data_IF_837818120086
#
_entry.id   IF_837818120086
#
_cell.length_a   1.000
_cell.length_b   1.000
_cell.length_c   1.000
_cell.angle_alpha   90.00
_cell.angle_beta   90.00
_cell.angle_gamma   90.00
#
_symmetry.space_group_name_H-M   'P 1'
#
loop_
_entity.id
_entity.type
_entity.pdbx_description
1 polymer ?
#
# COMPACT_ATOMS: atom_id res chain seq x y z
N UNK A 1 18.92 -5.29 23.21
CA UNK A 1 19.89 -5.16 21.92
C UNK A 1 20.53 -4.12 21.31
N UNK A 2 21.93 -4.44 20.92
CA UNK A 2 22.82 -2.80 20.43
C UNK A 2 22.17 -1.90 19.31
N UNK A 3 21.76 -2.72 18.61
CA UNK A 3 21.00 -2.26 17.22
C UNK A 3 19.61 -1.43 17.50
N UNK A 4 19.43 -0.11 16.70
CA UNK A 4 18.50 0.35 16.49
C UNK A 4 17.22 -0.25 16.27
N UNK A 5 16.28 0.21 16.67
CA UNK A 5 14.70 -0.06 16.47
C UNK A 5 14.25 0.03 15.44
N UNK A 6 13.51 -1.03 14.40
CA UNK A 6 12.77 -0.94 13.25
C UNK A 6 11.37 -0.16 13.95
N UNK A 7 11.48 1.13 12.48
CA UNK A 7 9.80 1.56 13.08
C UNK A 7 9.25 1.43 11.26
N UNK A 8 7.95 0.99 11.43
CA UNK A 8 6.75 0.24 10.80
C UNK A 8 5.92 1.46 10.56
N UNK A 9 5.79 1.56 9.35
CA UNK A 9 4.67 2.69 9.06
C UNK A 9 3.53 1.47 8.16
N UNK A 10 2.18 1.34 8.71
CA UNK A 10 1.22 1.01 8.60
C UNK A 10 0.38 1.39 7.11
N UNK A 11 0.21 0.56 5.95
CA UNK A 11 -0.60 0.63 5.06
C UNK A 11 -1.46 0.30 4.76
N UNK A 12 -2.65 0.59 3.85
CA UNK A 12 -3.55 -0.14 3.49
C UNK A 12 -3.13 -1.00 2.16
N UNK A 13 -3.68 -2.39 2.07
CA UNK A 13 -3.52 -3.46 1.12
C UNK A 13 -3.90 -2.43 -0.64
N UNK A 14 -3.02 -2.78 -1.65
CA UNK A 14 -3.24 -2.39 -2.62
C UNK A 14 -2.33 -1.04 -2.90
N UNK A 15 -1.57 -0.95 -1.88
CA UNK A 15 -0.55 0.55 -1.96
C UNK A 15 0.88 0.29 -2.71
N UNK A 16 1.59 0.74 -3.29
CA UNK A 16 2.52 0.93 -4.01
C UNK A 16 3.51 2.09 -3.89
N UNK A 17 4.92 1.15 -3.26
CA UNK A 17 5.81 2.37 -2.43
C UNK A 17 6.72 2.55 -4.26
N UNK A 18 7.22 3.85 -4.03
CA UNK A 18 7.75 4.15 -5.05
C UNK A 18 8.64 5.39 -5.03
N UNK A 19 9.93 5.19 -5.44
CA UNK A 19 11.06 5.54 -4.84
C UNK A 19 11.77 6.40 -6.46
N UNK A 20 11.42 7.94 -6.77
CA UNK A 20 11.81 8.56 -7.67
C UNK A 20 11.07 8.10 -8.87
N UNK A 21 11.31 6.87 -9.93
CA UNK A 21 10.74 6.09 -11.24
C UNK A 21 11.06 4.98 -10.79
N UNK A 22 11.48 4.31 -9.95
CA UNK A 22 11.59 2.62 -9.49
C UNK A 22 10.67 2.11 -8.43
N UNK A 23 9.77 1.37 -8.89
CA UNK A 23 8.70 0.55 -7.92
C UNK A 23 9.40 -0.05 -6.69
N UNK A 24 9.50 0.25 -5.27
CA UNK A 24 10.14 -0.90 -4.54
C UNK A 24 9.26 -1.73 -4.43
N UNK A 25 7.66 -1.91 -4.10
CA UNK A 25 6.92 -2.87 -4.20
C UNK A 25 5.42 -2.13 -3.91
N UNK A 26 4.47 -3.37 -4.02
CA UNK A 26 3.36 -3.55 -3.34
C UNK A 26 2.72 -3.94 -2.61
N UNK A 27 2.05 -3.65 -1.69
CA UNK A 27 1.82 -4.93 -0.31
C UNK A 27 0.25 -5.33 -0.55
N UNK A 28 0.17 -6.81 -0.63
CA UNK A 28 -0.83 -7.04 -1.39
C UNK A 28 -1.70 -8.11 -0.07
N UNK A 29 -1.00 -8.16 0.50
CA UNK A 29 -1.61 -9.12 1.68
C UNK A 29 -1.41 -8.61 3.49
N UNK A 30 -2.02 -9.13 3.94
CA UNK A 30 -1.83 -9.18 5.45
C UNK A 30 -0.31 -9.00 5.96
N UNK A 31 0.20 -8.38 7.05
CA UNK A 31 1.28 -8.65 7.58
C UNK A 31 2.69 -8.81 6.56
N UNK A 32 2.24 -8.47 4.88
CA UNK A 32 3.31 -8.42 4.46
C UNK A 32 4.21 -6.94 4.77
N UNK A 33 6.07 -7.08 4.37
CA UNK A 33 6.45 -5.90 4.91
C UNK A 33 7.56 -5.98 3.84
N UNK A 34 7.76 -4.31 3.58
CA UNK A 34 8.31 -3.81 2.34
C UNK A 34 9.84 -3.38 3.30
N UNK A 35 10.56 -3.24 2.84
CA UNK A 35 12.09 -2.39 3.18
C UNK A 35 11.70 -1.37 2.68
N UNK A 36 11.30 -0.48 2.82
CA UNK A 36 11.66 0.63 2.32
C UNK A 36 12.94 1.86 2.62
N UNK A 37 13.63 1.55 3.58
CA UNK A 37 14.89 2.38 4.18
C UNK A 37 15.49 1.28 4.61
N UNK A 38 17.22 0.54 4.38
CA UNK A 38 17.61 -0.06 5.47
C UNK A 38 18.71 0.62 6.14
N UNK A 39 18.59 0.61 7.39
CA UNK A 39 19.56 1.03 8.47
C UNK A 39 21.05 1.13 8.33
N UNK A 40 21.71 1.78 8.82
CA UNK A 40 22.86 1.82 8.90
C UNK A 40 23.91 0.83 9.54
N UNK A 41 24.93 0.06 8.50
CA UNK A 41 25.81 -0.59 9.80
C UNK A 41 26.16 0.05 11.09
N UNK A 42 26.15 -0.54 12.27
CA UNK A 42 26.97 -0.34 13.63
C UNK A 42 28.55 -0.74 12.83
N UNK A 43 29.25 0.61 13.99
CA UNK A 43 30.60 0.56 14.24
C UNK A 43 30.84 -0.68 14.16
N UNK A 44 32.68 -0.58 14.82
CA UNK A 44 33.22 -2.13 15.13
C UNK A 44 34.50 -1.32 16.28
N UNK A 45 33.87 -2.19 17.38
CA UNK A 45 34.50 -1.48 18.51
C UNK A 45 36.22 -2.28 18.33
N UNK A 46 37.33 -1.49 19.61
CA UNK A 46 38.87 -1.88 19.03
C UNK A 46 39.18 -3.49 19.33
N UNK A 47 38.02 -4.22 19.61
CA UNK A 47 38.12 -5.71 19.96
C UNK A 47 38.69 -6.28 18.54
N UNK A 48 37.69 -5.85 17.41
CA UNK A 48 37.77 -6.28 16.28
C UNK A 48 38.61 -6.49 15.83
N UNK A 49 39.06 -5.50 15.68
CA UNK A 49 41.05 -5.28 15.23
C UNK A 49 41.79 -5.76 16.14
N UNK A 50 42.27 -6.59 16.87
CA UNK A 50 43.04 -7.13 17.80
C UNK A 50 43.52 -8.42 17.03
N UNK A 51 45.00 -8.44 16.99
CA UNK A 51 45.80 -9.51 16.53
C UNK A 51 46.90 -9.72 17.52
N UNK A 52 47.91 -10.86 16.88
CA UNK A 52 48.75 -11.15 17.54
C UNK A 52 49.84 -10.62 17.76
N UNK A 53 50.25 -9.24 16.87
CA UNK A 53 50.96 -8.11 16.92
C UNK A 53 50.66 -7.06 17.19
N UNK A 54 49.17 -6.67 17.72
CA UNK A 54 48.52 -5.62 17.73
C UNK A 54 47.75 -5.81 18.90
N UNK A 55 47.60 -6.57 20.31
CA UNK A 55 47.32 -6.47 21.53
C UNK A 55 46.12 -5.23 22.27
N UNK A 56 46.84 -3.90 21.51
CA UNK A 56 46.03 -3.10 22.11
C UNK A 56 45.36 -2.01 21.29
N UNK A 57 44.83 -2.32 20.24
CA UNK A 57 44.46 -1.53 18.76
C UNK A 57 43.70 -0.40 19.71
N UNK A 58 44.30 1.17 18.97
CA UNK A 58 43.39 2.21 19.37
C UNK A 58 42.66 3.16 18.28
N UNK A 59 42.29 2.23 17.67
CA UNK A 59 41.44 2.63 16.66
C UNK A 59 40.10 1.48 16.30
N UNK A 60 38.68 2.51 16.18
CA UNK A 60 37.59 1.81 15.78
C UNK A 60 37.18 2.09 14.37
N UNK A 61 36.41 1.47 13.68
CA UNK A 61 35.42 2.15 12.59
C UNK A 61 33.96 2.70 13.01
N UNK A 62 33.87 3.55 12.63
CA UNK A 62 32.82 4.45 12.88
C UNK A 62 31.66 3.79 12.25
N UNK A 63 29.97 3.83 13.21
CA UNK A 63 28.59 3.01 11.89
C UNK A 63 28.62 4.09 10.94
N UNK A 64 27.99 3.39 9.79
CA UNK A 64 27.33 3.85 8.44
C UNK A 64 25.94 4.47 8.86
N UNK A 65 25.76 5.51 8.48
CA UNK A 65 24.31 6.26 8.27
C UNK A 65 23.49 5.22 7.38
N UNK A 66 22.43 5.49 8.13
CA UNK A 66 20.80 4.67 7.38
C UNK A 66 20.92 5.36 6.07
N UNK A 67 19.87 4.60 4.65
CA UNK A 67 19.32 5.31 4.15
C UNK A 67 18.14 6.06 4.05
N UNK A 68 18.17 7.39 3.87
CA UNK A 68 17.19 8.58 3.86
C UNK A 68 16.69 8.80 2.25
N UNK A 69 15.39 8.51 2.44
CA UNK A 69 14.42 8.55 0.78
C UNK A 69 13.31 8.69 0.97
N UNK A 70 12.68 9.67 0.13
CA UNK A 70 11.76 10.68 -0.08
C UNK A 70 10.90 9.43 -0.92
N UNK A 71 9.97 8.60 -0.38
CA UNK A 71 8.85 7.64 -0.65
C UNK A 71 7.51 8.65 -1.50
N UNK A 72 7.23 8.24 -2.63
CA UNK A 72 5.66 8.17 -3.11
C UNK A 72 4.88 7.21 -2.90
N UNK A 73 3.95 7.12 -1.94
CA UNK A 73 2.66 6.00 -1.58
C UNK A 73 1.64 6.17 -2.28
N UNK A 74 1.35 5.32 -2.67
CA UNK A 74 0.44 5.61 -3.94
C UNK A 74 -1.00 4.19 -3.59
N UNK A 75 -2.19 4.46 -3.16
CA UNK A 75 -2.99 3.41 -2.96
C UNK A 75 -3.57 3.30 -4.68
N UNK A 76 -3.29 1.88 -5.34
CA UNK A 76 -4.10 2.34 -6.13
C UNK A 76 -5.56 1.96 -6.08
N UNK A 77 -6.63 2.43 -6.89
CA UNK A 77 -7.76 2.62 -7.04
C UNK A 77 -8.19 1.55 -8.11
N UNK A 78 -9.50 1.04 -7.45
CA UNK A 78 -9.77 -0.45 -8.18
C UNK A 78 -10.59 0.65 -9.66
N UNK A 79 -11.11 1.84 -9.82
CA UNK A 79 -12.02 2.37 -10.91
C UNK A 79 -11.66 3.47 -10.85
N UNK A 80 -11.44 4.15 -12.23
CA UNK A 80 -11.51 5.36 -12.00
C UNK A 80 -12.99 6.54 -11.48
N UNK A 81 -13.61 5.60 -11.85
CA UNK A 81 -15.39 6.39 -11.12
C UNK A 81 -16.02 5.10 -10.11
N UNK A 82 -16.18 6.08 -9.27
CA UNK A 82 -17.64 4.99 -7.92
C UNK A 82 -18.71 5.45 -8.07
N UNK A 83 -19.65 4.88 -8.15
CA UNK A 83 -20.74 5.05 -7.40
C UNK A 83 -21.57 4.71 -6.44
N UNK A 84 -22.05 6.31 -5.92
CA UNK A 84 -22.84 5.88 -4.43
C UNK A 84 -23.71 6.30 -4.49
N UNK A 85 -24.99 5.90 -4.02
CA UNK A 85 -26.13 6.21 -3.28
C UNK A 85 -26.68 4.87 -2.34
N UNK A 86 -27.70 5.47 -1.71
CA UNK A 86 -28.81 4.75 -1.06
C UNK A 86 -28.57 3.15 -1.35
N UNK A 87 -28.78 2.23 -0.79
CA UNK A 87 -29.07 0.81 -1.18
C UNK A 87 -30.27 0.74 -2.20
N UNK A 88 -31.10 0.11 -3.04
CA UNK A 88 -31.39 0.02 -4.12
C UNK A 88 -32.23 1.31 -4.81
N UNK A 89 -31.14 2.32 -4.70
CA UNK A 89 -31.05 3.56 -5.59
C UNK A 89 -30.19 3.74 -7.39
N UNK A 90 -30.39 1.93 -7.60
CA UNK A 90 -30.59 2.02 -9.29
C UNK A 90 -29.00 1.74 -9.44
N UNK A 91 -27.98 1.96 -8.70
CA UNK A 91 -26.78 2.34 -9.28
C UNK A 91 -26.50 1.18 -10.33
N UNK A 92 -26.59 -0.35 -9.75
CA UNK A 92 -26.56 -1.55 -10.35
C UNK A 92 -27.10 -1.21 -11.97
N UNK A 93 -28.52 -0.58 -11.92
CA UNK A 93 -28.92 -0.74 -13.23
C UNK A 93 -28.40 0.27 -14.16
N UNK A 94 -28.33 1.79 -13.50
CA UNK A 94 -27.30 2.28 -14.10
C UNK A 94 -25.94 2.35 -14.73
N UNK A 95 -24.78 1.35 -13.64
CA UNK A 95 -23.82 0.34 -14.34
C UNK A 95 -24.08 0.21 -15.92
N UNK A 96 -25.06 -0.89 -15.48
CA UNK A 96 -25.02 -1.90 -16.82
C UNK A 96 -25.48 -1.14 -17.91
N UNK A 97 -26.40 -0.14 -17.62
CA UNK A 97 -26.60 0.80 -18.73
C UNK A 97 -25.73 1.92 -19.73
N UNK A 98 -24.94 2.00 -18.46
CA UNK A 98 -23.68 2.92 -19.58
C UNK A 98 -22.60 2.09 -19.87
N UNK A 99 -22.24 1.18 -19.33
CA UNK A 99 -21.14 -0.02 -19.92
C UNK A 99 -21.85 -1.24 -20.67
N UNK A 100 -22.63 -1.24 -21.10
CA UNK A 100 -22.87 -2.53 -22.26
C UNK A 100 -22.23 -3.48 -22.27
N UNK A 101 -21.78 -4.03 -20.61
CA UNK A 101 -21.07 -4.84 -20.75
C UNK A 101 -21.82 -5.77 -19.46
N UNK A 102 -21.70 -7.46 -19.54
CA UNK A 102 -22.28 -8.02 -17.98
C UNK A 102 -21.15 -7.43 -16.98
N UNK A 103 -20.95 -6.79 -15.97
CA UNK A 103 -20.47 -6.49 -14.65
C UNK A 103 -19.66 -7.22 -14.47
N UNK A 104 -18.53 -7.26 -14.03
CA UNK A 104 -17.46 -7.91 -13.32
C UNK A 104 -17.04 -8.13 -12.23
N UNK A 105 -17.88 -9.33 -11.37
CA UNK A 105 -16.97 -8.92 -10.38
C UNK A 105 -15.57 -8.83 -9.74
N UNK A 106 -14.68 -8.02 -9.00
CA UNK A 106 -13.69 -7.76 -9.04
C UNK A 106 -13.26 -8.02 -7.66
N UNK A 107 -12.75 -8.91 -8.04
CA UNK A 107 -11.87 -9.98 -6.30
C UNK A 107 -10.42 -8.96 -6.16
N UNK A 108 -10.53 -7.87 -5.12
CA UNK A 108 -9.48 -7.30 -5.02
C UNK A 108 -8.57 -7.67 -3.40
N UNK A 109 -7.58 -7.64 -3.22
CA UNK A 109 -6.97 -8.47 -2.10
C UNK A 109 -7.55 -7.16 -0.72
N UNK A 110 -7.85 -6.11 -1.00
CA UNK A 110 -8.31 -5.11 -0.24
C UNK A 110 -9.38 -4.81 0.09
N UNK A 111 -10.05 -5.45 -0.89
CA UNK A 111 -12.01 -5.39 -0.60
C UNK A 111 -12.70 -6.72 0.22
N UNK A 112 -12.97 -5.74 1.38
CA UNK A 112 -14.71 -7.11 2.12
C UNK A 112 -15.50 -7.57 1.09
N UNK A 113 -15.66 -6.44 0.55
CA UNK A 113 -17.25 -6.41 -0.59
C UNK A 113 -16.53 -6.24 -1.70
N UNK A 114 -17.19 -7.65 -2.84
CA UNK A 114 -16.35 -7.22 -3.89
C UNK A 114 -17.31 -6.74 -4.67
N UNK A 115 -16.87 -5.44 -5.53
CA UNK A 115 -17.79 -3.86 -6.26
C UNK A 115 -17.90 -4.56 -7.54
N UNK A 116 -18.86 -4.62 -8.07
CA UNK A 116 -19.76 -4.58 -9.75
C UNK A 116 -18.49 -3.74 -10.27
N UNK A 117 -18.36 -3.80 -11.84
CA UNK A 117 -17.04 -3.38 -12.32
C UNK A 117 -17.57 -2.96 -13.72
N UNK A 118 -17.91 -2.10 -14.56
CA UNK A 118 -18.25 -2.25 -15.56
C UNK A 118 -17.03 -1.39 -16.46
N UNK A 119 -16.72 -1.45 -17.71
CA UNK A 119 -16.24 -0.69 -18.45
C UNK A 119 -16.71 -0.06 -19.80
N UNK A 120 -16.99 1.57 -19.63
CA UNK A 120 -17.27 2.05 -20.52
C UNK A 120 -16.03 2.31 -21.74
N UNK A 121 -16.50 1.73 -22.93
CA UNK A 121 -15.76 1.80 -23.64
C UNK A 121 -15.40 3.01 -24.32
N UNK A 122 -14.44 4.53 -24.68
CA UNK A 122 -14.78 5.32 -25.46
C UNK A 122 -13.57 5.53 -26.52
N UNK A 123 -13.51 6.12 -27.50
CA UNK A 123 -12.66 6.01 -28.77
C UNK A 123 -10.87 6.51 -28.27
N UNK A 124 -11.07 7.21 -26.64
CA UNK A 124 -9.85 7.70 -26.29
C UNK A 124 -9.34 7.33 -25.15
N UNK A 125 -9.96 6.23 -24.55
CA UNK A 125 -9.24 5.40 -23.23
C UNK A 125 -10.65 4.57 -22.91
N UNK A 126 -10.78 3.15 -22.17
CA UNK A 126 -11.66 2.70 -21.26
C UNK A 126 -11.45 3.25 -19.99
N UNK A 127 -12.77 3.26 -19.58
CA UNK A 127 -12.73 4.13 -18.44
C UNK A 127 -13.50 3.02 -16.99
N UNK A 128 -12.78 2.59 -16.47
CA UNK A 128 -13.25 1.06 -15.04
C UNK A 128 -14.64 2.22 -14.23
N UNK A 129 -15.80 1.77 -13.81
CA UNK A 129 -16.93 2.39 -12.89
C UNK A 129 -17.24 1.02 -12.50
N UNK A 130 -17.07 1.62 -10.50
CA UNK A 130 -17.63 0.66 -9.56
C UNK A 130 -18.79 1.20 -9.07
N UNK A 131 -19.65 -0.02 -9.04
CA UNK A 131 -20.61 0.05 -8.09
C UNK A 131 -20.01 -0.08 -6.33
N UNK A 132 -20.50 0.78 -5.74
CA UNK A 132 -19.46 0.72 -4.60
C UNK A 132 -20.93 0.11 -3.90
N UNK A 133 -20.98 -0.69 -2.60
CA UNK A 133 -22.27 -1.35 -2.02
C UNK A 133 -22.21 0.19 -1.24
N UNK A 134 -24.22 0.12 -1.07
CA UNK A 134 -24.63 1.42 -0.66
C UNK A 134 -23.85 1.57 1.00
N UNK A 135 -23.85 2.79 0.74
CA UNK A 135 -23.66 3.44 1.88
C UNK A 135 -24.67 3.62 2.92
N UNK A 136 -24.88 2.74 3.93
CA UNK A 136 -25.57 2.84 5.45
C UNK A 136 -25.68 3.83 5.92
N UNK A 137 -26.94 3.90 6.63
CA UNK A 137 -26.94 4.94 7.25
C UNK A 137 -26.13 4.80 8.61
N UNK A 138 -25.10 5.69 9.14
CA UNK A 138 -24.09 5.52 9.65
C UNK A 138 -22.61 5.34 9.08
N UNK A 139 -22.54 5.71 8.17
CA UNK A 139 -21.49 5.22 7.28
C UNK A 139 -19.96 6.82 8.09
N UNK A 140 -20.89 8.28 8.07
CA UNK A 140 -20.17 9.33 8.92
C UNK A 140 -19.31 8.87 10.16
N UNK A 141 -20.10 7.82 10.76
CA UNK A 141 -19.75 7.46 12.28
C UNK A 141 -18.83 6.01 12.18
N UNK A 142 -17.65 6.03 11.03
CA UNK A 142 -16.93 4.99 10.44
C UNK A 142 -17.66 3.28 10.04
N UNK A 143 -18.77 3.23 10.79
CA UNK A 143 -19.65 2.26 10.44
C UNK A 143 -20.13 1.50 9.29
N UNK A 144 -19.74 2.44 8.04
CA UNK A 144 -20.07 2.24 6.82
C UNK A 144 -19.02 2.22 5.62
N UNK A 145 -19.15 1.03 5.36
CA UNK A 145 -17.76 0.85 4.41
C UNK A 145 -16.28 0.86 5.24
N UNK A 146 -16.26 0.02 6.16
CA UNK A 146 -15.19 -0.56 6.83
C UNK A 146 -14.22 -0.04 8.15
N UNK A 147 -14.81 0.44 8.90
CA UNK A 147 -14.50 0.16 10.27
C UNK A 147 -15.29 -0.62 10.97
N UNK A 148 -15.38 -1.88 10.53
CA UNK A 148 -15.42 -3.30 11.49
C UNK A 148 -14.80 -4.60 10.67
N UNK A 149 -13.61 -4.61 11.43
CA UNK A 149 -12.97 -5.96 11.18
C UNK A 149 -11.96 -6.96 10.25
#
# INVERSE_FOLDING_TARGET
SPFGKDVYIHVPLGVVVINGDRILGEILTHDQILLAAKGGKGGRGNYHFLTFTNQSPRYFEEGKEGEKKTLKIILKLISDIGLVGLPNSGKSTLLNAITNAQPKIGDYPFTTLNPNLGVLKNDFKNIVIADMPGIIKGAHNGKGLGLQF
#
